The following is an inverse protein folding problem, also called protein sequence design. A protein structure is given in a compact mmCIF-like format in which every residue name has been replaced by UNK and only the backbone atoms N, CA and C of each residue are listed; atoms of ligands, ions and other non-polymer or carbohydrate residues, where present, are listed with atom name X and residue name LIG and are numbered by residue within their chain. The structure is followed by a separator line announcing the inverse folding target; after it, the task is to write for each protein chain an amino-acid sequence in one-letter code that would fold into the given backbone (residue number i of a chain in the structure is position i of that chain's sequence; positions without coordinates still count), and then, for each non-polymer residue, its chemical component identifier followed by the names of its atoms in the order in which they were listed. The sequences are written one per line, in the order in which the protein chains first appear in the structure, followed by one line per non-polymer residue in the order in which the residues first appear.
data_IF_175615811779
#
_entry.id   IF_175615811779
#
_cell.length_a   1.000
_cell.length_b   1.000
_cell.length_c   1.000
_cell.angle_alpha   90.00
_cell.angle_beta   90.00
_cell.angle_gamma   90.00
#
_symmetry.space_group_name_H-M   'P 1'
#
loop_
_entity.id
_entity.type
_entity.pdbx_description
1 polymer ?
#
# COMPACT_ATOMS: atom_id res chain seq x y z
N UNK A 1 -18.11 2.42 5.42
CA UNK A 1 -17.63 2.90 5.56
C UNK A 1 -16.39 2.52 6.17
N UNK A 2 -15.04 4.17 5.14
CA UNK A 2 -14.06 3.81 5.39
C UNK A 2 -13.15 4.36 6.24
N UNK A 3 -11.92 3.71 6.67
CA UNK A 3 -10.82 4.70 7.77
C UNK A 3 -9.79 4.74 7.16
N UNK A 4 -8.98 6.17 7.81
CA UNK A 4 -7.84 6.57 7.31
C UNK A 4 -7.00 5.41 7.03
N UNK A 5 -6.01 4.86 6.32
CA UNK A 5 -4.99 3.98 5.85
C UNK A 5 -6.47 2.84 5.68
N UNK A 6 -7.51 2.43 5.04
CA UNK A 6 -8.15 1.44 4.56
C UNK A 6 -7.91 1.53 3.02
N UNK A 7 -7.16 0.41 2.22
CA UNK A 7 -7.15 0.18 1.12
C UNK A 7 -8.79 0.10 0.09
N UNK A 8 -9.01 0.90 -0.49
CA UNK A 8 -9.93 1.25 -1.45
C UNK A 8 -9.81 0.90 -2.78
N UNK A 9 -10.78 0.70 -3.59
CA UNK A 9 -10.76 0.86 -5.37
C UNK A 9 -11.94 0.89 -5.65
N UNK A 10 -11.26 2.74 -6.73
CA UNK A 10 -12.49 3.02 -7.12
C UNK A 10 -13.19 2.21 -7.87
N UNK A 11 -14.42 2.58 -8.87
CA UNK A 11 -15.18 1.81 -9.95
C UNK A 11 -14.49 1.91 -11.09
N UNK A 12 -13.53 2.44 -11.39
CA UNK A 12 -12.52 2.51 -12.86
C UNK A 12 -11.74 1.42 -12.71
N UNK A 13 -11.01 0.67 -11.65
CA UNK A 13 -10.15 -0.44 -11.03
C UNK A 13 -8.72 0.12 -10.68
N UNK A 14 -8.89 1.42 -10.10
CA UNK A 14 -7.84 2.15 -9.35
C UNK A 14 -7.58 1.66 -7.83
N UNK A 15 -6.79 1.24 -7.27
CA UNK A 15 -6.71 0.43 -6.38
C UNK A 15 -5.69 1.80 -5.20
N UNK A 16 -6.03 2.40 -4.24
CA UNK A 16 -5.18 3.23 -3.42
C UNK A 16 -5.87 3.13 -1.85
N UNK A 17 -5.24 3.98 -1.08
CA UNK A 17 -5.67 4.20 0.02
C UNK A 17 -6.11 5.67 0.92
N UNK A 18 -7.14 5.23 1.76
CA UNK A 18 -7.23 6.34 1.85
C UNK A 18 -6.30 7.30 3.30
N UNK A 19 -6.50 8.39 2.84
CA UNK A 19 -5.53 9.41 3.32
C UNK A 19 -6.23 10.40 4.26
N UNK A 20 -7.69 10.80 4.15
CA UNK A 20 -8.14 11.28 5.37
C UNK A 20 -9.89 11.59 4.65
N UNK A 21 -10.42 11.73 5.83
CA UNK A 21 -12.32 12.02 5.52
C UNK A 21 -12.90 12.75 6.52
N UNK A 22 -13.13 13.65 5.16
CA UNK A 22 -14.18 15.14 5.62
C UNK A 22 -15.49 15.09 5.06
N UNK A 23 -16.23 15.05 5.98
CA UNK A 23 -18.03 15.34 6.11
C UNK A 23 -18.48 14.29 5.14
N UNK A 24 -18.37 12.88 4.70
CA UNK A 24 -18.19 11.31 3.59
C UNK A 24 -17.44 11.35 2.69
N UNK A 25 -16.73 12.51 2.51
CA UNK A 25 -15.72 12.63 1.22
C UNK A 25 -14.35 12.02 1.77
N UNK A 26 -14.01 10.82 0.93
CA UNK A 26 -12.74 10.25 1.24
C UNK A 26 -11.35 11.30 0.52
N UNK A 27 -10.71 11.46 1.10
CA UNK A 27 -9.51 11.77 0.04
C UNK A 27 -8.51 10.64 -0.12
N UNK A 28 -8.63 10.40 -1.15
CA UNK A 28 -8.21 9.10 -1.62
C UNK A 28 -6.25 8.65 -2.66
N UNK A 29 -5.43 8.49 -2.42
CA UNK A 29 -4.28 8.19 -2.91
C UNK A 29 -4.29 7.27 -4.01
N UNK A 30 -4.71 7.38 -5.01
CA UNK A 30 -4.92 6.07 -5.70
C UNK A 30 -3.42 5.84 -6.37
N UNK A 31 -2.89 4.76 -6.12
CA UNK A 31 -1.70 3.68 -6.61
C UNK A 31 -1.64 3.45 -7.52
N UNK A 32 -2.27 2.43 -8.37
CA UNK A 32 -2.51 1.43 -9.08
C UNK A 32 -3.64 1.34 -10.04
N UNK A 33 -3.57 0.70 -11.28
CA UNK A 33 -4.84 -0.08 -11.94
C UNK A 33 -5.09 -1.00 -11.96
N UNK A 34 -6.11 -1.80 -12.59
CA UNK A 34 -6.30 -3.11 -12.23
C UNK A 34 -4.81 -4.27 -13.46
N UNK A 35 -4.84 -3.08 -14.26
CA UNK A 35 -3.62 -3.53 -14.78
C UNK A 35 -2.16 -3.83 -13.84
N UNK A 36 -2.30 -3.00 -13.23
CA UNK A 36 -0.68 -3.47 -12.15
C UNK A 36 -0.26 -1.47 -12.89
N UNK A 37 -0.50 -0.59 -13.48
CA UNK A 37 0.51 0.44 -14.08
C UNK A 37 0.23 1.16 -12.73
N UNK A 38 1.11 1.73 -12.34
CA UNK A 38 1.51 2.58 -11.27
C UNK A 38 0.80 3.92 -11.94
N UNK A 39 -0.23 4.64 -10.62
CA UNK A 39 -0.33 5.95 -11.04
C UNK A 39 -0.17 6.72 -9.56
N UNK A 40 -0.10 7.98 -9.55
CA UNK A 40 0.24 9.00 -8.38
C UNK A 40 -0.63 9.79 -8.58
N UNK A 41 -2.39 9.90 -8.01
CA UNK A 41 -2.85 10.32 -8.42
C UNK A 41 -3.91 10.50 -6.74
N UNK A 42 -4.41 11.97 -6.49
CA UNK A 42 -5.26 12.26 -5.14
C UNK A 42 -6.33 12.91 -5.90
N UNK A 43 -7.19 12.42 -5.10
CA UNK A 43 -8.66 12.71 -5.39
C UNK A 43 -9.57 12.30 -4.22
N UNK A 44 -10.52 13.47 -4.12
CA UNK A 44 -11.52 13.76 -3.11
C UNK A 44 -12.46 12.50 -3.94
N UNK A 45 -13.28 10.99 -2.99
CA UNK A 45 -13.76 10.45 -3.75
C UNK A 45 -15.32 9.78 -2.73
N UNK A 46 -16.40 9.85 -3.42
CA UNK A 46 -17.81 9.88 -2.45
C UNK A 46 -17.25 7.76 -1.98
N UNK A 47 -18.45 7.95 -1.36
CA UNK A 47 -18.62 6.38 -0.43
C UNK A 47 -18.82 5.85 -1.84
N UNK A 48 -20.07 5.94 -2.40
CA UNK A 48 -20.74 5.47 -3.77
C UNK A 48 -19.55 5.06 -5.02
N UNK A 49 -18.46 5.34 -5.04
CA UNK A 49 -17.53 5.38 -6.07
C UNK A 49 -16.36 4.39 -5.35
N UNK A 50 -16.08 4.08 -4.16
CA UNK A 50 -15.49 3.16 -3.09
C UNK A 50 -15.97 1.96 -2.79
N UNK A 51 -14.44 0.81 -3.10
CA UNK A 51 -14.79 -0.36 -2.80
C UNK A 51 -13.82 -0.95 -1.70
N UNK A 52 -13.80 -1.86 -0.72
CA UNK A 52 -13.02 -2.27 -0.12
C UNK A 52 -11.93 -2.73 -1.50
N UNK A 53 -10.73 -2.55 -1.08
CA UNK A 53 -9.44 -3.79 -2.41
C UNK A 53 -9.49 -5.17 -1.72
N UNK A 54 -9.16 -5.88 -3.05
CA UNK A 54 -9.06 -7.20 -2.60
C UNK A 54 -8.34 -7.36 -1.69
N UNK A 55 -8.31 -8.49 -0.33
CA UNK A 55 -7.31 -8.62 0.72
C UNK A 55 -5.43 -9.23 -0.25
N UNK A 56 -5.77 -9.41 -0.89
CA UNK A 56 -4.60 -9.86 -1.69
C UNK A 56 -3.72 -8.66 -2.20
N UNK A 57 -4.04 -7.49 -1.76
CA UNK A 57 -3.03 -6.87 -2.26
C UNK A 57 -2.17 -6.30 -1.98
N UNK A 58 -0.52 -6.49 -2.75
CA UNK A 58 0.45 -6.42 -2.38
C UNK A 58 0.85 -4.99 -2.80
N UNK A 59 1.17 -4.01 -1.34
CA UNK A 59 1.65 -2.53 -1.76
C UNK A 59 3.18 -2.81 -2.03
N UNK A 60 3.57 -1.51 -2.73
CA UNK A 60 5.08 -1.64 -3.28
C UNK A 60 5.81 -1.14 -1.82
N UNK A 61 7.08 -1.33 -1.82
CA UNK A 61 7.97 -0.24 -0.71
C UNK A 61 8.01 1.29 -0.32
N UNK A 62 7.66 1.55 -1.30
CA UNK A 62 7.64 2.98 -1.49
C UNK A 62 5.95 3.53 -0.66
N UNK A 63 4.97 2.42 -1.28
CA UNK A 63 3.62 2.90 -0.47
C UNK A 63 3.68 2.34 1.39
N UNK A 64 4.39 1.47 1.58
CA UNK A 64 4.65 1.04 2.57
C UNK A 64 4.97 1.96 3.56
N UNK A 65 6.01 2.75 3.19
CA UNK A 65 6.66 4.13 3.95
C UNK A 65 6.10 5.23 4.17
N UNK A 66 5.45 5.82 2.72
CA UNK A 66 4.00 6.21 2.54
C UNK A 66 2.95 6.39 3.87
N UNK A 67 2.37 4.88 3.91
CA UNK A 67 1.68 4.32 5.05
C UNK A 67 2.27 4.87 6.48
N UNK A 68 3.73 4.44 6.82
CA UNK A 68 4.54 4.58 7.91
C UNK A 68 4.41 5.97 8.47
N UNK A 69 4.85 6.73 7.44
CA UNK A 69 4.69 8.31 7.57
C UNK A 69 3.48 8.64 7.89
N UNK A 70 2.61 8.28 7.79
CA UNK A 70 1.24 8.41 7.73
C UNK A 70 0.67 7.70 9.60
N UNK A 71 0.86 7.10 9.71
CA UNK A 71 0.50 6.30 11.09
C UNK A 71 1.58 7.09 12.09
N UNK A 72 2.49 7.52 11.77
CA UNK A 72 3.33 8.41 13.15
C UNK A 72 2.40 9.81 13.10
N UNK A 73 1.91 10.03 11.65
CA UNK A 73 1.41 11.46 11.81
C UNK A 73 0.25 11.48 12.62
N UNK A 74 -0.99 10.28 12.38
CA UNK A 74 -1.97 10.30 13.11
C UNK A 74 -1.50 10.00 14.63
N UNK A 75 -0.44 9.32 14.80
CA UNK A 75 0.19 9.09 16.08
C UNK A 75 -0.58 7.41 16.28
N UNK A 76 -1.08 6.57 15.72
CA UNK A 76 -1.72 5.02 15.41
C UNK A 76 -0.03 3.89 15.50
N UNK A 77 0.04 3.79 16.79
CA UNK A 77 0.81 2.91 17.25
C UNK A 77 0.82 1.34 16.73
N UNK A 78 -0.51 1.15 16.68
CA UNK A 78 -0.61 -0.23 16.29
C UNK A 78 -0.89 -0.89 14.85
N UNK A 79 -1.53 0.33 13.78
CA UNK A 79 -0.91 0.41 12.48
C UNK A 79 0.36 0.84 12.06
N UNK A 80 1.42 1.64 12.87
CA UNK A 80 2.67 1.77 12.54
C UNK A 80 3.21 0.01 12.38
N UNK A 81 2.99 -0.08 13.55
CA UNK A 81 3.69 -1.73 14.13
C UNK A 81 3.12 -2.41 12.84
N UNK A 82 1.60 -2.83 12.43
CA UNK A 82 1.48 -3.65 11.39
C UNK A 82 2.08 -3.53 9.93
N UNK A 83 2.26 -2.06 9.88
CA UNK A 83 3.02 -1.99 8.26
C UNK A 83 4.49 -1.76 8.30
N UNK A 84 5.55 -1.72 9.21
CA UNK A 84 6.50 -1.62 9.59
C UNK A 84 6.64 -3.95 9.39
N UNK A 85 5.91 -4.36 10.06
CA UNK A 85 6.34 -5.72 10.02
C UNK A 85 5.83 -6.13 8.62
N UNK A 86 4.97 -5.72 7.83
CA UNK A 86 4.47 -6.08 6.23
C UNK A 86 5.87 -5.60 5.10
N UNK A 87 6.48 -4.02 6.27
CA UNK A 87 7.76 -3.96 5.43
C UNK A 87 8.78 -5.22 5.65
N UNK A 88 9.24 -4.92 6.56
CA UNK A 88 10.28 -6.49 7.08
C UNK A 88 10.37 -7.59 6.50
N UNK A 89 8.43 -8.22 5.85
CA UNK A 89 8.50 -9.23 4.78
C UNK A 89 8.90 -9.12 3.95
N UNK A 90 8.23 -8.23 3.25
CA UNK A 90 9.40 -7.71 1.45
C UNK A 90 10.50 -7.55 1.70
N UNK A 91 10.99 -6.57 3.13
CA UNK A 91 12.37 -6.73 2.73
C UNK A 91 13.06 -7.97 3.34
N UNK A 92 12.84 -8.94 3.65
CA UNK A 92 13.60 -10.68 4.20
C UNK A 92 12.75 -11.40 2.24
N UNK A 93 11.81 -11.09 1.45
CA UNK A 93 11.72 -11.74 0.45
C UNK A 93 12.39 -11.29 -0.67
N UNK A 94 12.94 -9.74 -1.10
CA UNK A 94 13.62 -9.25 -1.50
C UNK A 94 15.38 -9.86 -1.39
N UNK A 95 15.74 -10.39 -0.18
CA UNK A 95 16.76 -10.58 0.43
C UNK A 95 16.99 -12.24 -0.24
N UNK A 96 15.99 -13.11 0.31
CA UNK A 96 15.99 -14.44 0.06
C UNK A 96 15.81 -14.79 -1.60
N UNK A 97 15.36 -13.77 -2.29
CA UNK A 97 15.63 -13.92 -4.04
C UNK A 97 16.81 -13.49 -4.31
N UNK A 98 17.85 -12.79 -3.92
CA UNK A 98 19.10 -12.17 -3.83
C UNK A 98 19.96 -13.01 -3.34
N UNK A 99 19.46 -14.49 -2.65
CA UNK A 99 20.30 -14.87 -1.66
C UNK A 99 20.34 -16.79 -3.29
N UNK A 100 19.30 -16.52 -3.78
CA UNK A 100 19.23 -17.84 -4.75
C UNK A 100 20.20 -17.58 -6.23
N UNK A 101 20.15 -16.40 -6.48
CA UNK A 101 21.26 -15.25 -7.05
C UNK A 101 22.47 -15.11 -7.31
N UNK A 102 22.92 -16.44 -5.95
CA UNK A 102 24.79 -16.56 -6.10
C UNK A 102 25.17 -17.19 -7.19
N UNK A 103 25.80 -16.84 -8.25
CA UNK A 103 26.25 -17.84 -9.18
C UNK A 103 27.62 -19.28 -8.69
N UNK A 104 27.06 -20.06 -8.96
CA UNK A 104 28.27 -21.02 -8.22
C UNK A 104 29.81 -20.38 -9.02
N UNK A 105 30.45 -19.95 -7.84
CA UNK A 105 31.81 -20.19 -8.05
C UNK A 105 32.41 -21.17 -8.30
N UNK A 106 32.90 -21.41 -9.61
CA UNK A 106 33.22 -22.52 -9.96
C UNK A 106 35.08 -22.21 -9.32
N UNK A 107 35.24 -23.90 -8.90
CA UNK A 107 36.24 -24.25 -8.27
C UNK A 107 36.90 -24.75 -9.54
N UNK A 108 38.37 -23.71 -9.50
CA UNK A 108 39.68 -24.10 -9.85
C UNK A 108 40.25 -23.17 -9.50
#
# INVERSE_FOLDING_TARGET
MFSIGDWVKDTSGKTGFVVSVYKNNYYVRFLKNDIGVKINHSIYVSTNELKHAPVDFKPYEDELYFLINLALDTRDKIWFVDLSSRLLVLQKERLNIANDCKPFYFMM
#
